data_IF_419481227842
#
_entry.id   IF_419481227842
#
_cell.length_a   1.000
_cell.length_b   1.000
_cell.length_c   1.000
_cell.angle_alpha   90.00
_cell.angle_beta   90.00
_cell.angle_gamma   90.00
#
_symmetry.space_group_name_H-M   'P 1'
#
loop_
_entity.id
_entity.type
_entity.pdbx_description
1 polymer ?
#
# COMPACT_ATOMS: atom_id res chain seq x y z
N UNK A 1 26.02 -47.77 -37.06
CA UNK A 1 24.95 -46.58 -38.02
C UNK A 1 25.54 -45.25 -37.48
N UNK A 2 26.03 -44.74 -37.92
CA UNK A 2 26.32 -43.12 -37.91
C UNK A 2 25.34 -42.34 -38.20
N UNK A 3 24.31 -41.70 -37.31
CA UNK A 3 23.44 -40.75 -38.15
C UNK A 3 24.36 -39.75 -37.71
N UNK A 4 24.20 -39.08 -39.61
CA UNK A 4 24.61 -37.65 -39.86
C UNK A 4 23.74 -36.74 -39.87
N UNK A 5 23.30 -35.82 -38.79
CA UNK A 5 22.78 -34.92 -38.85
C UNK A 5 23.04 -33.70 -39.66
N UNK A 6 22.67 -33.40 -40.80
CA UNK A 6 22.79 -31.92 -41.35
C UNK A 6 22.80 -30.90 -40.49
N UNK A 7 24.20 -29.78 -41.55
CA UNK A 7 24.05 -28.59 -40.76
C UNK A 7 22.43 -27.56 -40.75
N UNK A 8 21.59 -28.27 -41.78
CA UNK A 8 20.47 -26.94 -41.47
C UNK A 8 19.77 -27.85 -40.34
N UNK A 9 19.62 -28.90 -40.34
CA UNK A 9 19.34 -29.47 -38.74
C UNK A 9 19.45 -28.77 -37.56
N UNK A 10 20.75 -28.82 -37.53
CA UNK A 10 21.48 -28.02 -35.93
C UNK A 10 21.55 -26.46 -35.83
N UNK A 11 21.21 -25.60 -36.84
CA UNK A 11 20.45 -24.51 -37.13
C UNK A 11 19.43 -24.13 -37.05
N UNK A 12 18.60 -25.58 -37.30
CA UNK A 12 16.97 -24.93 -36.98
C UNK A 12 16.60 -25.29 -35.47
N UNK A 13 17.46 -26.38 -35.04
CA UNK A 13 17.23 -27.02 -33.65
C UNK A 13 17.90 -25.81 -32.75
N UNK A 14 18.90 -24.92 -32.95
CA UNK A 14 19.74 -24.18 -32.53
C UNK A 14 18.37 -22.56 -32.48
N UNK A 15 17.87 -22.24 -33.17
CA UNK A 15 17.25 -20.95 -32.90
C UNK A 15 15.60 -21.47 -32.64
N UNK A 16 15.05 -22.70 -32.61
CA UNK A 16 13.61 -22.86 -31.95
C UNK A 16 13.95 -23.13 -30.56
N UNK A 17 15.42 -23.10 -30.02
CA UNK A 17 16.03 -23.51 -28.40
C UNK A 17 16.05 -21.53 -27.92
N UNK A 18 16.66 -20.83 -28.60
CA UNK A 18 16.53 -19.24 -28.35
C UNK A 18 15.47 -18.64 -28.55
N UNK A 19 14.76 -19.12 -29.22
CA UNK A 19 12.58 -18.38 -29.74
C UNK A 19 12.34 -18.71 -28.59
N UNK A 20 12.24 -20.32 -27.98
CA UNK A 20 12.02 -20.33 -26.44
C UNK A 20 11.63 -20.13 -25.37
N UNK A 21 13.54 -19.59 -25.36
CA UNK A 21 14.02 -18.88 -23.72
C UNK A 21 13.93 -17.11 -23.85
N UNK A 22 13.83 -17.19 -25.21
CA UNK A 22 13.12 -15.57 -25.37
C UNK A 22 12.26 -15.03 -24.84
N UNK A 23 10.63 -16.29 -25.52
CA UNK A 23 9.31 -15.94 -24.79
C UNK A 23 9.20 -16.39 -23.51
N UNK A 24 10.04 -17.06 -22.51
CA UNK A 24 9.65 -17.85 -21.43
C UNK A 24 10.05 -16.45 -20.38
N UNK A 25 11.27 -15.65 -20.91
CA UNK A 25 11.72 -14.61 -20.19
C UNK A 25 10.85 -13.18 -20.34
N UNK A 26 10.58 -13.54 -21.74
CA UNK A 26 9.37 -12.11 -21.70
C UNK A 26 8.28 -11.93 -21.07
N UNK A 27 7.61 -13.75 -20.73
CA UNK A 27 6.66 -13.71 -19.67
C UNK A 27 6.50 -13.61 -18.46
N UNK A 28 7.68 -14.20 -17.68
CA UNK A 28 8.29 -13.79 -16.46
C UNK A 28 8.40 -12.55 -16.25
N UNK A 29 9.15 -11.72 -17.26
CA UNK A 29 9.06 -10.37 -16.81
C UNK A 29 7.81 -9.88 -16.69
N UNK A 30 6.79 -10.08 -16.82
CA UNK A 30 5.54 -9.18 -16.70
C UNK A 30 5.11 -9.07 -15.61
N UNK A 31 4.80 -7.67 -14.60
CA UNK A 31 4.17 -8.00 -13.21
C UNK A 31 2.86 -8.05 -13.63
N UNK A 32 2.11 -8.79 -12.26
CA UNK A 32 0.63 -9.17 -12.67
C UNK A 32 0.46 -8.15 -11.18
N UNK A 33 -0.52 -7.22 -11.39
CA UNK A 33 -1.00 -6.43 -10.31
C UNK A 33 -2.57 -7.29 -10.01
N UNK A 34 -2.75 -7.32 -8.73
CA UNK A 34 -3.82 -7.24 -8.43
C UNK A 34 -4.77 -5.92 -8.28
N UNK A 35 -6.40 -5.93 -8.60
CA UNK A 35 -7.30 -4.84 -8.31
C UNK A 35 -8.03 -4.85 -7.27
N UNK A 36 -7.54 -4.51 -5.96
CA UNK A 36 -8.50 -4.96 -4.80
C UNK A 36 -9.38 -3.79 -5.17
N UNK A 37 -11.02 -4.10 -4.40
CA UNK A 37 -11.92 -3.11 -4.22
C UNK A 37 -11.87 -2.81 -2.99
N UNK A 38 -10.61 -3.06 -2.06
CA UNK A 38 -10.46 -2.26 -0.94
C UNK A 38 -10.24 -0.98 -1.34
N UNK A 39 -10.59 0.04 0.03
CA UNK A 39 -10.25 1.54 -0.41
C UNK A 39 -9.08 1.73 0.82
N UNK A 40 -8.66 2.54 0.64
CA UNK A 40 -7.39 2.45 1.06
C UNK A 40 -7.26 4.22 1.61
N UNK A 41 -7.17 4.16 3.15
CA UNK A 41 -7.34 5.64 3.50
C UNK A 41 -5.60 6.09 3.79
N UNK A 42 -5.60 7.13 3.11
CA UNK A 42 -4.09 7.82 3.44
C UNK A 42 -3.71 9.28 3.96
N UNK A 43 -2.85 9.27 5.23
CA UNK A 43 -3.31 10.82 6.03
C UNK A 43 -2.10 11.27 5.89
N UNK A 44 -1.33 12.14 5.34
CA UNK A 44 -0.26 12.72 5.69
C UNK A 44 -0.04 13.88 6.81
N UNK A 45 0.80 14.17 7.48
CA UNK A 45 0.47 14.96 8.64
C UNK A 45 1.64 15.79 8.85
N UNK A 46 1.09 17.01 9.19
CA UNK A 46 2.27 18.09 9.63
C UNK A 46 2.14 18.04 11.20
N UNK A 47 2.58 17.95 12.48
CA UNK A 47 2.70 17.92 13.48
C UNK A 47 3.26 19.46 14.26
N UNK A 48 1.98 20.05 15.23
CA UNK A 48 2.00 20.96 15.91
C UNK A 48 3.49 21.18 16.37
N UNK A 49 4.58 22.06 16.42
CA UNK A 49 5.53 22.54 16.75
C UNK A 49 5.56 22.16 18.39
N UNK A 50 4.51 22.52 19.19
CA UNK A 50 4.36 22.21 20.76
C UNK A 50 3.86 20.59 20.69
N UNK A 51 3.46 19.39 19.56
CA UNK A 51 3.29 18.25 20.08
C UNK A 51 4.71 17.49 20.26
N UNK A 52 4.75 16.74 21.66
CA UNK A 52 5.89 16.04 21.72
C UNK A 52 5.91 14.81 21.32
N UNK A 53 7.46 14.06 21.13
CA UNK A 53 7.31 12.98 20.60
C UNK A 53 6.54 11.70 20.62
N UNK A 54 6.24 11.64 22.10
CA UNK A 54 5.57 10.82 22.82
C UNK A 54 3.70 10.88 22.31
N UNK A 55 3.89 12.02 22.38
CA UNK A 55 2.74 12.42 22.08
C UNK A 55 2.13 12.34 20.08
N UNK A 56 3.03 12.11 19.42
CA UNK A 56 3.14 12.14 18.13
C UNK A 56 3.33 10.32 18.27
N UNK A 57 3.93 9.48 18.95
CA UNK A 57 3.91 8.59 19.10
C UNK A 57 2.40 7.71 18.91
N UNK A 58 2.12 8.13 20.10
CA UNK A 58 0.65 7.82 21.14
C UNK A 58 -0.31 7.87 19.97
N UNK A 59 -0.60 9.38 19.41
CA UNK A 59 -1.55 9.38 18.36
C UNK A 59 -1.18 8.23 16.92
N UNK A 60 0.15 8.02 16.69
CA UNK A 60 -0.10 7.10 15.23
C UNK A 60 -0.41 5.47 16.26
N UNK A 61 -0.09 5.12 17.14
CA UNK A 61 -0.31 3.49 17.55
C UNK A 61 -1.36 3.80 18.02
N UNK A 62 -2.25 4.66 18.23
CA UNK A 62 -4.10 4.94 18.52
C UNK A 62 -4.36 4.39 17.47
N UNK A 63 -3.70 4.62 15.73
CA UNK A 63 -4.37 4.27 14.81
C UNK A 63 -4.54 2.55 14.55
N UNK A 64 -3.50 2.04 15.04
CA UNK A 64 -3.24 0.47 15.31
C UNK A 64 -4.36 -0.36 16.53
N UNK A 65 -4.71 0.02 17.82
CA UNK A 65 -5.42 0.23 18.16
C UNK A 65 -7.07 0.79 18.18
N UNK A 66 -7.26 1.71 17.17
CA UNK A 66 -8.50 1.39 16.33
C UNK A 66 -8.84 -0.20 15.53
N UNK A 67 -7.75 0.40 14.94
CA UNK A 67 -8.00 -1.28 14.01
C UNK A 67 -8.54 -2.40 14.46
N UNK A 68 -8.14 -2.60 15.80
CA UNK A 68 -8.04 -3.87 16.40
C UNK A 68 -9.64 -3.75 16.96
N UNK A 69 -10.68 -2.85 16.71
CA UNK A 69 -12.04 -2.98 17.66
C UNK A 69 -12.34 -1.71 16.46
N UNK A 70 -12.44 -1.36 15.24
CA UNK A 70 -13.77 -0.96 14.64
C UNK A 70 -13.56 -2.30 13.29
N UNK A 71 -14.95 -2.79 13.38
CA UNK A 71 -14.63 -3.51 12.14
C UNK A 71 -14.30 -3.40 10.96
N UNK A 72 -13.93 -4.23 9.90
CA UNK A 72 -14.12 -3.53 8.59
C UNK A 72 -12.47 -3.45 8.03
N UNK A 73 -12.04 -2.81 9.00
CA UNK A 73 -10.24 -2.23 8.96
C UNK A 73 -9.58 -3.92 8.58
N UNK A 74 -8.86 -3.59 7.29
CA UNK A 74 -7.75 -4.76 6.97
C UNK A 74 -6.14 -4.79 7.71
N UNK A 75 -5.98 -3.91 7.31
CA UNK A 75 -4.59 -3.35 7.41
C UNK A 75 -4.26 -2.08 7.89
N UNK A 76 -3.04 -1.50 8.25
CA UNK A 76 -2.73 -0.55 9.11
C UNK A 76 -1.40 -0.12 8.63
N UNK A 77 -0.84 1.16 7.63
CA UNK A 77 0.47 1.64 8.27
C UNK A 77 0.49 2.68 8.97
N UNK A 78 1.51 2.74 9.73
CA UNK A 78 1.59 4.20 10.48
C UNK A 78 2.80 4.89 10.35
N UNK A 79 3.50 4.55 9.39
CA UNK A 79 5.17 4.94 9.25
C UNK A 79 5.43 5.66 7.68
N UNK A 80 5.55 6.41 7.21
CA UNK A 80 5.76 7.25 6.21
C UNK A 80 7.26 6.75 6.01
N UNK A 81 7.67 6.49 4.82
CA UNK A 81 9.27 6.50 4.61
C UNK A 81 9.67 7.84 3.73
N UNK A 82 8.68 8.13 2.61
CA UNK A 82 9.13 9.01 2.24
C UNK A 82 7.69 9.85 2.11
N UNK A 83 7.95 11.06 2.29
CA UNK A 83 6.38 12.16 2.38
C UNK A 83 6.84 13.29 1.56
N UNK A 84 5.52 14.04 0.73
CA UNK A 84 6.00 15.01 0.34
C UNK A 84 4.53 15.59 0.51
N UNK A 85 4.22 17.26 0.27
CA UNK A 85 5.64 17.81 0.47
C UNK A 85 6.48 17.80 1.57
N UNK A 86 7.35 18.37 1.93
CA UNK A 86 8.62 17.76 2.60
C UNK A 86 8.37 18.98 4.11
N UNK A 87 7.51 19.30 4.42
CA UNK A 87 7.06 20.39 5.14
C UNK A 87 5.96 19.27 6.22
N UNK A 88 5.62 18.37 5.88
CA UNK A 88 4.44 16.97 6.15
C UNK A 88 5.40 15.97 6.82
N UNK A 89 5.84 15.42 7.74
CA UNK A 89 6.58 14.31 8.59
C UNK A 89 6.19 13.08 8.85
N UNK A 90 4.73 12.62 9.01
CA UNK A 90 4.33 11.86 9.51
C UNK A 90 3.48 11.25 8.26
N UNK A 91 2.72 10.22 8.79
CA UNK A 91 1.70 9.52 7.73
C UNK A 91 1.04 8.11 8.28
N UNK A 92 0.00 7.59 8.24
CA UNK A 92 -0.52 6.60 8.24
C UNK A 92 -1.29 6.40 6.95
N UNK A 93 -1.69 5.34 6.88
CA UNK A 93 -2.61 4.29 5.74
C UNK A 93 -3.67 3.34 6.51
N UNK A 94 -4.91 3.18 6.18
CA UNK A 94 -6.19 2.04 6.64
C UNK A 94 -6.16 1.93 5.49
N UNK A 95 -6.67 0.38 5.44
CA UNK A 95 -7.09 -0.42 4.54
C UNK A 95 -8.49 -1.32 5.08
N UNK A 96 -9.46 -0.34 4.45
CA UNK A 96 -10.69 -0.84 4.46
C UNK A 96 -10.98 -1.97 3.45
N UNK A 97 -12.38 -3.06 4.27
CA UNK A 97 -12.70 -4.02 3.18
C UNK A 97 -13.35 -3.73 1.69
N UNK A 98 -14.25 -2.59 2.22
CA UNK A 98 -14.82 -1.80 1.50
C UNK A 98 -15.38 -0.15 1.70
N UNK A 99 -16.29 0.41 0.54
CA UNK A 99 -16.24 1.80 0.99
C UNK A 99 -17.40 1.58 2.30
N UNK A 100 -18.47 0.75 3.12
CA UNK A 100 -19.66 1.11 3.99
C UNK A 100 -18.47 1.08 5.08
N UNK A 101 -17.53 -0.15 5.21
CA UNK A 101 -16.36 0.23 6.29
C UNK A 101 -15.98 1.57 6.72
N UNK A 102 -15.49 2.11 5.85
CA UNK A 102 -14.71 3.31 5.83
C UNK A 102 -16.04 4.59 6.70
N UNK A 103 -17.45 4.29 6.12
CA UNK A 103 -18.50 5.27 5.91
C UNK A 103 -18.59 4.97 8.03
N UNK A 104 -18.43 3.63 7.78
CA UNK A 104 -18.81 3.29 9.53
C UNK A 104 -17.88 3.75 10.29
N UNK A 105 -16.21 3.30 9.88
CA UNK A 105 -15.28 3.72 10.50
C UNK A 105 -15.58 5.71 10.95
N UNK A 106 -16.12 6.35 10.14
CA UNK A 106 -15.89 7.68 10.11
C UNK A 106 -17.23 8.16 11.53
N UNK A 107 -17.91 7.16 11.33
CA UNK A 107 -19.28 7.36 12.30
C UNK A 107 -19.01 6.96 13.89
N UNK A 108 -17.59 5.94 13.79
CA UNK A 108 -17.45 5.05 14.75
C UNK A 108 -17.03 6.02 16.05
N UNK A 109 -17.62 6.18 17.12
CA UNK A 109 -17.36 6.39 18.46
C UNK A 109 -15.89 6.32 19.35
N UNK A 110 -15.07 5.18 18.31
CA UNK A 110 -13.93 4.94 19.18
C UNK A 110 -12.66 5.85 18.02
N UNK A 111 -12.79 6.29 16.65
CA UNK A 111 -12.81 6.88 15.55
C UNK A 111 -12.54 8.62 16.31
N UNK A 112 -14.17 8.72 16.51
CA UNK A 112 -14.11 10.53 17.15
C UNK A 112 -13.31 10.46 18.36
N UNK A 113 -13.14 9.75 19.27
CA UNK A 113 -12.78 9.56 20.59
C UNK A 113 -11.09 10.18 20.28
N UNK A 114 -10.46 9.01 19.13
CA UNK A 114 -9.23 8.84 18.59
C UNK A 114 -8.92 10.52 17.78
N UNK A 115 -9.85 10.85 17.08
CA UNK A 115 -9.37 12.29 16.32
C UNK A 115 -9.65 13.04 17.24
N UNK A 116 -10.51 13.24 18.06
CA UNK A 116 -10.46 14.84 18.95
C UNK A 116 -9.19 15.00 20.20
N UNK A 117 -8.28 13.66 19.81
CA UNK A 117 -6.92 13.91 20.97
C UNK A 117 -5.88 14.19 19.78
N UNK A 118 -6.19 13.52 18.26
CA UNK A 118 -5.31 13.62 17.34
C UNK A 118 -5.01 15.17 16.39
N UNK A 119 -6.35 15.80 16.54
CA UNK A 119 -6.52 17.29 15.89
C UNK A 119 -5.87 18.29 16.53
N UNK A 120 -5.29 17.95 17.67
CA UNK A 120 -4.95 18.77 19.17
C UNK A 120 -3.24 19.39 19.14
N UNK A 121 -2.85 18.01 18.15
CA UNK A 121 -1.36 16.99 18.11
C UNK A 121 -1.00 18.09 16.81
N UNK A 122 -1.98 18.03 15.53
CA UNK A 122 -1.85 18.94 14.39
C UNK A 122 -1.69 19.90 13.73
N UNK A 123 -0.78 20.12 13.03
CA UNK A 123 -0.92 21.61 12.64
C UNK A 123 -1.79 21.79 11.06
N UNK A 124 -0.98 20.42 9.91
CA UNK A 124 -2.60 20.57 9.29
C UNK A 124 -2.25 18.55 8.82
N UNK A 125 -3.04 18.34 8.26
CA UNK A 125 -3.19 16.85 7.29
C UNK A 125 -3.83 16.98 6.40
N UNK A 126 -3.26 16.47 5.25
CA UNK A 126 -4.23 16.02 4.10
C UNK A 126 -4.75 14.34 4.06
N UNK A 127 -6.21 14.16 3.44
CA UNK A 127 -6.09 12.67 3.40
C UNK A 127 -6.83 12.58 1.89
N UNK A 128 -6.19 11.32 1.38
CA UNK A 128 -7.46 10.92 -0.01
C UNK A 128 -7.91 9.48 0.81
N UNK A 129 -8.97 9.04 0.05
CA UNK A 129 -9.49 7.54 -0.01
C UNK A 129 -9.51 7.04 -1.71
N UNK A 130 -8.27 6.08 -1.78
CA UNK A 130 -8.46 5.28 -2.97
C UNK A 130 -8.87 4.24 -3.07
N UNK A 131 -9.40 3.50 -3.85
CA UNK A 131 -9.87 2.32 -4.53
C UNK A 131 -9.95 1.91 -6.24
N UNK A 132 -9.64 1.28 -6.59
CA UNK A 132 -10.35 0.40 -8.19
C UNK A 132 -11.98 0.26 -8.65
N UNK A 133 -11.55 0.61 -9.67
CA UNK A 133 -13.31 0.86 -10.42
C UNK A 133 -13.72 -0.44 -10.16
#
# INVERSE_FOLDING_TARGET
MRIHFTTAAKFLAGTTLALMLFSSGYLEGQNKFGQPKTVLHLTIIKWNPSATDADKQKALEGVKEMAAKIPGIKNVWIKGDRIQPRDFNAAFAIEFTDRDATDAYAESPIHKAWSDQYLLLRAASLSEQITNP
#
